data_IF_431731976436
#
_entry.id   IF_431731976436
#
_cell.length_a   1.000
_cell.length_b   1.000
_cell.length_c   1.000
_cell.angle_alpha   90.00
_cell.angle_beta   90.00
_cell.angle_gamma   90.00
#
_symmetry.space_group_name_H-M   'P 1'
#
loop_
_entity.id
_entity.type
_entity.pdbx_description
1 polymer ?
#
# COMPACT_ATOMS: atom_id res chain seq x y z
N UNK A 1 -11.67 16.26 2.50
CA UNK A 1 -11.87 15.71 1.47
C UNK A 1 -13.37 14.33 1.12
N UNK A 2 -12.93 13.33 1.43
CA UNK A 2 -14.14 12.59 1.55
C UNK A 2 -15.55 13.23 2.57
N UNK A 3 -15.30 13.92 3.52
CA UNK A 3 -16.65 14.42 4.68
C UNK A 3 -16.45 15.60 3.90
N UNK A 4 -16.16 16.70 3.00
CA UNK A 4 -16.32 17.38 2.03
C UNK A 4 -16.66 17.11 1.15
N UNK A 5 -16.67 16.04 0.36
CA UNK A 5 -18.11 15.76 -0.81
C UNK A 5 -19.37 15.14 -0.26
N UNK A 6 -19.27 14.62 0.89
CA UNK A 6 -20.73 14.60 1.94
C UNK A 6 -21.26 15.76 2.36
N UNK A 7 -20.42 17.03 2.56
CA UNK A 7 -21.43 18.12 2.98
C UNK A 7 -22.10 18.69 1.59
N UNK A 8 -21.26 18.57 0.53
CA UNK A 8 -21.61 19.18 -1.13
C UNK A 8 -22.42 18.44 -1.36
N UNK A 9 -22.51 17.42 -1.09
CA UNK A 9 -23.72 16.55 -1.76
C UNK A 9 -25.34 16.83 -1.00
N UNK A 10 -24.83 16.90 -0.19
CA UNK A 10 -26.41 17.32 0.92
C UNK A 10 -26.97 19.08 0.34
N UNK A 11 -26.27 19.59 -0.39
CA UNK A 11 -26.37 21.18 -1.29
C UNK A 11 -26.51 20.62 -2.25
N UNK A 12 -27.99 20.89 -3.05
CA UNK A 12 -28.40 20.68 -4.19
C UNK A 12 -27.77 22.25 -5.36
N UNK A 13 -27.56 23.08 -4.79
CA UNK A 13 -26.59 24.08 -5.61
C UNK A 13 -25.40 23.33 -6.06
N UNK A 14 -24.93 23.12 -5.24
CA UNK A 14 -22.77 22.37 -5.11
C UNK A 14 -22.49 21.62 -5.73
N UNK A 15 -23.37 20.89 -7.27
CA UNK A 15 -22.95 19.64 -7.06
C UNK A 15 -21.08 19.78 -8.02
N UNK A 16 -20.86 20.38 -8.56
CA UNK A 16 -19.03 20.80 -8.86
C UNK A 16 -18.56 20.46 -7.82
N UNK A 17 -19.04 21.04 -6.91
CA UNK A 17 -17.83 20.81 -5.50
C UNK A 17 -17.76 19.53 -5.28
N UNK A 18 -18.92 18.69 -4.99
CA UNK A 18 -19.39 17.51 -4.71
C UNK A 18 -18.34 16.12 -5.90
N UNK A 19 -18.17 16.76 -7.08
CA UNK A 19 -17.69 16.19 -8.16
C UNK A 19 -16.02 15.99 -7.75
N UNK A 20 -16.18 17.13 -7.85
CA UNK A 20 -14.28 17.38 -7.16
C UNK A 20 -13.71 16.70 -5.52
N UNK A 21 -14.18 17.23 -4.97
CA UNK A 21 -14.06 16.56 -3.39
C UNK A 21 -13.89 15.03 -3.22
N UNK A 22 -14.59 14.21 -4.28
CA UNK A 22 -15.09 13.26 -3.78
C UNK A 22 -14.09 12.17 -5.29
N UNK A 23 -13.65 12.97 -5.78
CA UNK A 23 -12.24 13.06 -6.86
C UNK A 23 -11.11 12.66 -6.31
N UNK A 24 -10.57 13.90 -6.07
CA UNK A 24 -9.70 14.18 -5.07
C UNK A 24 -9.55 13.08 -3.64
N UNK A 25 -10.19 13.00 -2.96
CA UNK A 25 -10.28 11.99 -1.78
C UNK A 25 -9.73 10.15 -2.77
N UNK A 26 -10.42 9.64 -3.53
CA UNK A 26 -10.12 8.60 -4.33
C UNK A 26 -8.83 8.63 -5.18
N UNK A 27 -8.35 9.58 -5.68
CA UNK A 27 -7.30 10.16 -5.88
C UNK A 27 -5.91 9.96 -4.58
N UNK A 28 -6.01 10.20 -3.77
CA UNK A 28 -4.97 10.28 -2.65
C UNK A 28 -5.38 8.66 -2.53
N UNK A 29 -6.59 7.71 -2.19
CA UNK A 29 -6.41 7.09 -1.63
C UNK A 29 -5.68 6.03 -2.62
N UNK A 30 -5.72 6.17 -3.91
CA UNK A 30 -4.98 5.22 -5.07
C UNK A 30 -3.50 5.72 -5.35
N UNK A 31 -3.41 7.12 -5.34
CA UNK A 31 -2.23 7.33 -4.87
C UNK A 31 -1.00 6.86 -3.96
N UNK A 32 -1.17 6.78 -2.68
CA UNK A 32 -0.61 6.57 -1.21
C UNK A 32 -1.06 5.05 -1.61
N UNK A 33 -1.68 4.19 -2.44
CA UNK A 33 -1.61 2.33 -2.58
C UNK A 33 -0.66 1.54 -3.81
N UNK A 34 -0.56 3.03 -4.72
CA UNK A 34 0.40 2.86 -5.61
C UNK A 34 1.77 3.19 -5.12
N UNK A 35 2.11 4.65 -5.13
CA UNK A 35 3.46 4.59 -4.44
C UNK A 35 3.78 4.26 -3.16
N UNK A 36 2.99 3.47 -2.43
CA UNK A 36 4.03 2.52 -1.09
C UNK A 36 4.75 1.00 -1.79
N UNK A 37 3.92 0.44 -3.25
CA UNK A 37 4.01 -0.78 -3.83
C UNK A 37 5.23 -0.04 -4.65
N UNK A 38 4.99 0.64 -5.38
CA UNK A 38 5.79 1.29 -6.68
C UNK A 38 7.11 1.97 -6.55
N UNK A 39 7.21 2.76 -5.17
CA UNK A 39 8.58 3.40 -4.57
C UNK A 39 8.63 2.56 -3.67
N UNK A 40 7.92 2.43 -2.63
CA UNK A 40 8.32 2.22 -1.20
C UNK A 40 9.13 0.52 -0.70
N UNK A 41 8.46 -0.13 -1.49
CA UNK A 41 8.75 -1.72 -1.69
C UNK A 41 10.17 -1.60 -2.38
N UNK A 42 10.03 -1.08 -3.82
CA UNK A 42 11.24 -1.21 -4.42
C UNK A 42 12.78 -0.72 -3.81
N UNK A 43 12.53 0.52 -3.69
CA UNK A 43 13.45 1.39 -2.34
C UNK A 43 14.62 0.15 -1.18
N UNK A 44 13.23 -0.19 -0.67
CA UNK A 44 13.92 -1.30 0.48
C UNK A 44 14.26 -2.50 0.07
N UNK A 45 14.18 -2.47 -0.96
CA UNK A 45 14.01 -4.50 -1.71
C UNK A 45 15.55 -3.73 -2.64
N UNK A 46 15.84 -2.50 -3.36
CA UNK A 46 16.68 -1.78 -3.83
C UNK A 46 17.99 -1.97 -2.36
N UNK A 47 17.85 -1.03 -1.27
CA UNK A 47 18.85 -0.63 -0.23
C UNK A 47 19.03 -2.54 0.26
N UNK A 48 18.46 -3.46 0.43
CA UNK A 48 18.69 -4.57 0.56
C UNK A 48 19.79 -5.52 -0.16
N UNK A 49 19.44 -5.05 -1.34
CA UNK A 49 20.23 -5.64 -2.72
C UNK A 49 21.43 -5.13 -2.55
N UNK A 50 21.42 -3.80 -2.52
CA UNK A 50 22.63 -2.90 -2.59
C UNK A 50 23.84 -3.65 -1.64
N UNK A 51 22.83 -3.31 0.04
CA UNK A 51 23.67 -4.03 1.07
C UNK A 51 24.33 -5.46 1.14
N UNK A 52 23.38 -5.91 0.37
CA UNK A 52 24.00 -7.53 0.33
C UNK A 52 25.10 -7.62 -0.90
N UNK A 53 24.74 -7.18 -2.14
CA UNK A 53 25.70 -7.61 -3.05
C UNK A 53 26.62 -6.30 -3.91
N UNK A 54 26.29 -5.07 -2.84
CA UNK A 54 26.95 -3.75 -3.24
C UNK A 54 26.47 -3.19 -4.88
N UNK A 55 26.80 -1.64 -5.04
CA UNK A 55 26.42 -1.08 -5.93
C UNK A 55 26.59 -1.89 -7.56
N UNK A 56 27.84 -2.83 -7.59
CA UNK A 56 28.31 -2.70 -9.11
C UNK A 56 27.82 -3.99 -9.58
N UNK A 57 27.45 -5.10 -8.22
CA UNK A 57 26.42 -6.09 -8.91
C UNK A 57 24.61 -5.51 -9.15
N UNK A 58 24.21 -4.90 -8.51
CA UNK A 58 22.74 -4.23 -7.94
C UNK A 58 22.73 -3.86 -9.79
N UNK A 59 23.61 -2.93 -10.23
CA UNK A 59 23.54 -2.55 -12.06
C UNK A 59 23.59 -3.28 -12.90
N UNK A 60 24.12 -4.19 -12.78
CA UNK A 60 24.40 -5.31 -13.48
C UNK A 60 23.02 -5.94 -13.90
N UNK A 61 22.66 -6.63 -12.59
CA UNK A 61 22.03 -7.39 -12.32
C UNK A 61 20.57 -7.10 -13.01
N UNK A 62 20.02 -5.50 -12.72
CA UNK A 62 18.45 -5.24 -13.35
C UNK A 62 18.34 -4.59 -14.28
N UNK A 63 19.78 -4.26 -15.35
CA UNK A 63 19.35 -3.63 -16.60
C UNK A 63 19.19 -4.95 -17.67
N UNK A 64 19.50 -5.51 -17.43
CA UNK A 64 19.48 -7.13 -18.79
C UNK A 64 18.63 -8.02 -18.61
N UNK A 65 18.16 -8.47 -17.23
CA UNK A 65 17.05 -9.68 -16.86
C UNK A 65 15.87 -9.23 -16.22
N UNK A 66 15.99 -8.19 -15.50
CA UNK A 66 14.88 -7.98 -14.88
C UNK A 66 13.21 -8.27 -15.54
N UNK A 67 13.33 -8.33 -16.88
CA UNK A 67 11.99 -8.73 -17.84
C UNK A 67 12.17 -10.25 -17.47
N UNK A 68 13.21 -10.43 -18.02
CA UNK A 68 13.37 -12.31 -18.61
C UNK A 68 13.11 -13.34 -17.03
N UNK A 69 13.15 -12.63 -15.71
CA UNK A 69 12.48 -13.47 -14.61
C UNK A 69 10.85 -13.28 -14.59
N UNK A 70 10.34 -12.46 -15.09
CA UNK A 70 8.54 -12.89 -14.57
C UNK A 70 8.17 -13.94 -15.47
N UNK A 71 9.25 -14.81 -15.69
CA UNK A 71 8.46 -16.46 -15.99
C UNK A 71 8.86 -17.39 -14.65
N UNK A 72 9.49 -16.98 -13.37
CA UNK A 72 9.61 -17.47 -12.60
C UNK A 72 10.35 -18.48 -12.58
N UNK A 73 11.66 -18.34 -13.32
CA UNK A 73 12.48 -18.67 -13.22
C UNK A 73 13.40 -19.10 -11.76
N UNK A 74 13.89 -20.58 -11.11
CA UNK A 74 14.56 -19.98 -10.33
C UNK A 74 15.52 -19.50 -10.46
N UNK A 75 16.01 -18.34 -9.02
CA UNK A 75 17.00 -17.79 -8.88
C UNK A 75 18.37 -19.19 -9.38
N UNK A 76 19.43 -18.24 -10.09
CA UNK A 76 20.33 -19.20 -10.20
C UNK A 76 22.01 -19.03 -9.79
N UNK A 77 21.13 -18.47 -8.23
CA UNK A 77 22.29 -17.86 -6.80
C UNK A 77 22.97 -16.55 -7.52
N UNK A 78 22.69 -15.42 -8.66
CA UNK A 78 23.65 -14.78 -8.68
C UNK A 78 22.54 -13.46 -8.33
N UNK A 79 21.93 -13.34 -7.65
CA UNK A 79 20.96 -12.19 -7.03
C UNK A 79 20.60 -12.51 -5.45
N UNK A 80 21.06 -11.52 -4.41
CA UNK A 80 20.41 -11.84 -3.39
C UNK A 80 18.76 -11.68 -3.15
N UNK A 81 18.41 -12.60 -2.38
CA UNK A 81 17.32 -12.75 -2.05
C UNK A 81 16.73 -12.70 -0.89
N UNK A 82 16.08 -11.74 -0.90
CA UNK A 82 14.87 -10.97 0.37
C UNK A 82 13.84 -11.71 0.98
N UNK A 83 14.12 -13.20 2.05
CA UNK A 83 13.27 -13.71 2.30
C UNK A 83 12.25 -13.22 3.14
N UNK A 84 10.99 -13.46 2.63
CA UNK A 84 9.73 -12.95 3.63
C UNK A 84 9.40 -13.94 5.07
N UNK A 85 9.30 -13.43 6.17
CA UNK A 85 8.61 -14.33 7.13
C UNK A 85 7.60 -15.05 6.97
N UNK A 86 7.54 -15.89 7.61
CA UNK A 86 5.96 -16.67 7.61
C UNK A 86 5.04 -15.83 7.74
N UNK A 87 5.17 -14.68 8.39
CA UNK A 87 3.35 -13.80 8.86
C UNK A 87 3.38 -12.86 7.92
N UNK A 88 4.15 -12.72 6.69
CA UNK A 88 4.12 -12.04 5.52
C UNK A 88 2.62 -12.97 4.70
N UNK A 89 2.41 -14.65 5.05
CA UNK A 89 1.64 -15.71 4.28
C UNK A 89 -0.11 -14.85 4.56
N UNK A 90 -0.38 -14.63 5.91
CA UNK A 90 -1.69 -13.91 6.06
C UNK A 90 -1.59 -12.35 5.72
N UNK A 91 -0.71 -11.40 5.20
CA UNK A 91 -1.03 -10.12 4.94
C UNK A 91 -1.11 -10.34 2.95
N UNK A 92 -0.70 -11.65 2.76
CA UNK A 92 -0.92 -12.03 1.57
C UNK A 92 -2.22 -12.77 1.03
N UNK A 93 -2.75 -13.81 2.14
CA UNK A 93 -4.45 -14.04 2.22
C UNK A 93 -5.45 -12.52 1.97
N UNK A 94 -4.78 -11.37 2.51
CA UNK A 94 -6.01 -10.76 3.18
C UNK A 94 -6.19 -9.73 1.26
N UNK A 95 -4.39 -9.82 0.94
CA UNK A 95 -4.53 -8.84 -0.59
C UNK A 95 -5.22 -9.05 -1.68
N UNK A 96 -5.14 -10.27 -1.45
CA UNK A 96 -5.63 -11.47 -2.45
C UNK A 96 -6.93 -11.11 -2.51
N UNK A 97 -7.58 -11.45 -1.42
CA UNK A 97 -9.31 -11.52 -1.42
C UNK A 97 -9.40 -9.20 -1.49
N UNK A 98 -8.72 -8.50 -1.24
CA UNK A 98 -9.34 -7.32 -1.23
C UNK A 98 -8.99 -6.61 -2.59
N UNK A 99 -7.62 -7.33 -3.45
CA UNK A 99 -7.89 -7.70 -4.67
C UNK A 99 -8.77 -7.54 -5.45
N UNK A 100 -9.20 -8.62 -5.42
CA UNK A 100 -10.21 -9.28 -5.75
C UNK A 100 -11.28 -8.72 -5.94
N UNK A 101 -11.80 -8.25 -4.60
CA UNK A 101 -13.26 -7.52 -4.25
C UNK A 101 -12.67 -6.06 -5.11
N UNK A 102 -12.01 -5.40 -4.88
CA UNK A 102 -11.07 -4.25 -5.93
C UNK A 102 -12.06 -4.08 -7.54
N UNK A 103 -11.47 -4.93 -7.93
CA UNK A 103 -12.48 -5.28 -9.35
C UNK A 103 -13.71 -5.27 -9.47
N UNK A 104 -14.67 -6.01 -8.41
CA UNK A 104 -16.02 -5.50 -7.98
C UNK A 104 -16.49 -4.33 -7.93
N UNK A 105 -15.61 -3.47 -6.99
CA UNK A 105 -15.66 -1.92 -7.26
C UNK A 105 -15.58 -1.28 -8.54
N UNK A 106 -14.42 -1.50 -9.13
CA UNK A 106 -14.07 -0.96 -10.58
C UNK A 106 -15.44 -1.62 -11.52
N UNK A 107 -15.88 -2.61 -11.62
CA UNK A 107 -17.57 -3.08 -12.21
C UNK A 107 -18.39 -2.24 -11.69
N UNK A 108 -18.72 -1.83 -10.31
CA UNK A 108 -19.82 -0.91 -10.08
C UNK A 108 -19.41 0.57 -10.21
N UNK A 109 -18.51 0.42 -10.53
CA UNK A 109 -18.60 2.21 -10.41
C UNK A 109 -18.81 3.56 -9.68
N UNK A 110 -18.82 2.68 -8.04
CA UNK A 110 -18.82 3.49 -6.81
C UNK A 110 -18.28 2.77 -5.80
N UNK A 111 -18.17 3.19 -4.93
CA UNK A 111 -17.56 2.43 -3.84
C UNK A 111 -18.81 3.24 -2.59
N UNK A 112 -19.34 1.99 -1.70
CA UNK A 112 -20.75 2.39 -1.13
C UNK A 112 -20.32 1.72 0.60
N UNK A 113 -21.38 1.85 1.08
CA UNK A 113 -21.42 0.96 2.92
C UNK A 113 -21.45 -0.45 2.57
N UNK A 114 -21.41 -0.90 1.36
CA UNK A 114 -21.11 -2.20 1.71
C UNK A 114 -19.97 -2.95 0.93
N UNK A 115 -19.76 -2.12 0.83
CA UNK A 115 -17.42 -2.27 0.33
C UNK A 115 -16.43 -1.45 1.46
N UNK A 116 -17.24 -0.87 2.38
CA UNK A 116 -17.02 -0.41 4.14
C UNK A 116 -17.33 -1.88 4.37
N UNK A 117 -18.63 -2.56 4.99
CA UNK A 117 -18.42 -3.45 5.54
C UNK A 117 -17.72 -4.08 5.31
N UNK A 118 -17.56 -4.62 3.98
CA UNK A 118 -16.85 -6.21 3.46
C UNK A 118 -15.45 -6.27 4.00
N UNK A 119 -14.76 -5.00 3.42
CA UNK A 119 -13.30 -5.01 3.95
C UNK A 119 -12.78 -3.79 5.05
N UNK A 120 -13.97 -3.29 5.38
CA UNK A 120 -13.76 -3.25 7.07
C UNK A 120 -14.01 -4.60 7.93
N UNK A 121 -14.74 -5.59 7.85
CA UNK A 121 -14.67 -6.70 8.18
C UNK A 121 -13.75 -7.67 8.20
N UNK A 122 -13.19 -7.77 6.88
CA UNK A 122 -11.92 -8.07 6.29
C UNK A 122 -10.71 -7.38 7.14
N UNK A 123 -10.80 -6.32 7.47
CA UNK A 123 -9.26 -5.87 8.00
C UNK A 123 -9.65 -5.88 9.65
N UNK A 124 -10.33 -6.03 9.99
CA UNK A 124 -10.81 -6.09 11.51
C UNK A 124 -11.00 -7.56 11.78
N UNK A 125 -11.14 -8.56 11.04
CA UNK A 125 -10.64 -10.65 11.21
C UNK A 125 -9.04 -10.27 10.80
N UNK A 126 -8.10 -9.69 9.74
CA UNK A 126 -6.72 -9.35 9.99
C UNK A 126 -6.40 -8.95 11.17
N UNK A 127 -7.13 -7.85 11.86
CA UNK A 127 -6.35 -7.32 13.05
C UNK A 127 -6.68 -8.25 14.62
N UNK A 128 -7.50 -8.99 14.61
CA UNK A 128 -7.77 -10.01 15.66
C UNK A 128 -7.25 -11.21 15.17
N UNK A 129 -6.66 -11.66 13.97
CA UNK A 129 -5.53 -12.74 13.43
C UNK A 129 -3.90 -12.27 13.82
N UNK A 130 -3.60 -10.77 14.04
CA UNK A 130 -2.34 -10.54 13.95
C UNK A 130 -2.19 -10.74 15.55
N UNK A 131 -3.13 -10.03 16.12
CA UNK A 131 -3.34 -9.87 17.46
C UNK A 131 -3.05 -11.30 18.17
N UNK A 132 -3.59 -12.50 17.82
CA UNK A 132 -3.41 -13.80 18.33
C UNK A 132 -1.86 -14.53 17.89
N UNK A 133 -1.01 -13.22 17.00
CA UNK A 133 -0.24 -14.54 16.65
C UNK A 133 0.89 -14.42 17.39
N UNK A 134 2.05 -14.96 17.31
CA UNK A 134 2.79 -15.02 18.25
C UNK A 134 3.57 -13.91 18.81
N UNK A 135 3.72 -13.04 19.70
CA UNK A 135 4.53 -11.68 19.63
C UNK A 135 6.22 -12.06 20.12
N UNK A 136 6.88 -11.60 19.39
CA UNK A 136 8.45 -11.51 19.66
C UNK A 136 8.24 -9.96 20.22
N UNK A 137 9.44 -10.45 21.66
CA UNK A 137 9.71 -8.65 22.09
C UNK A 137 10.19 -7.86 21.10
N UNK A 138 9.87 -6.69 20.99
CA UNK A 138 10.30 -5.75 20.13
C UNK A 138 11.85 -5.40 20.63
N UNK A 139 12.76 -5.15 20.23
CA UNK A 139 13.97 -4.77 20.27
C UNK A 139 13.93 -2.89 20.30
N UNK A 140 13.62 -2.56 21.95
CA UNK A 140 13.57 -0.88 21.70
C UNK A 140 15.06 -0.65 21.23
N UNK A 141 14.88 0.71 20.59
CA UNK A 141 16.09 1.52 20.03
C UNK A 141 15.53 2.92 20.33
N UNK A 142 16.61 3.89 20.51
CA UNK A 142 16.31 5.00 20.11
C UNK A 142 15.42 5.76 20.55
N UNK A 143 14.59 6.25 20.67
CA UNK A 143 13.52 7.08 21.55
C UNK A 143 12.52 6.12 22.29
N UNK A 144 11.75 5.07 21.28
CA UNK A 144 11.37 3.81 22.16
C UNK A 144 12.30 3.19 23.37
N UNK A 145 13.25 3.20 23.15
CA UNK A 145 14.30 2.74 24.38
C UNK A 145 14.22 3.58 25.27
N UNK A 146 14.46 5.07 25.01
CA UNK A 146 14.31 6.02 26.54
C UNK A 146 12.81 5.85 27.19
N UNK A 147 11.57 5.78 26.41
CA UNK A 147 10.26 5.44 27.05
C UNK A 147 10.44 4.17 28.05
N UNK A 148 10.49 3.38 26.81
CA UNK A 148 10.71 2.27 27.42
C UNK A 148 11.37 1.66 29.10
N UNK A 149 12.21 2.53 29.12
CA UNK A 149 13.26 2.49 30.46
C UNK A 149 12.44 3.30 31.87
N UNK A 150 11.58 4.01 31.10
CA UNK A 150 10.72 4.60 32.38
C UNK A 150 9.75 4.06 33.46
N UNK A 151 10.29 3.99 34.66
CA UNK A 151 9.01 3.25 35.29
C UNK A 151 7.65 3.34 34.66
N UNK A 152 6.52 2.08 35.40
CA UNK A 152 5.18 1.57 34.53
C UNK A 152 4.34 2.90 34.13
N UNK A 153 4.07 3.47 35.10
CA UNK A 153 3.16 5.43 35.18
C UNK A 153 4.11 6.21 34.27
N UNK A 154 5.71 6.58 34.48
CA UNK A 154 6.16 7.22 32.91
C UNK A 154 5.94 7.50 31.73
N UNK A 155 6.55 5.40 31.61
CA UNK A 155 6.27 4.91 30.49
C UNK A 155 4.75 4.83 29.89
N UNK A 156 3.44 4.94 30.90
CA UNK A 156 1.73 4.86 30.10
C UNK A 156 1.80 6.43 29.86
N UNK A 157 2.23 7.30 30.55
CA UNK A 157 2.02 8.54 30.55
C UNK A 157 2.39 9.29 29.77
N UNK A 158 4.17 8.68 28.65
CA UNK A 158 4.30 9.18 28.20
C UNK A 158 4.02 8.74 26.90
N UNK A 159 3.51 7.30 26.40
CA UNK A 159 3.11 6.80 25.33
C UNK A 159 1.74 7.59 25.40
N UNK A 160 0.69 7.75 26.15
CA UNK A 160 -0.50 8.30 25.55
C UNK A 160 0.07 9.41 25.98
N UNK A 161 0.47 10.35 25.75
CA UNK A 161 1.03 12.01 25.79
C UNK A 161 1.32 11.86 24.26
N UNK A 162 2.24 10.84 23.66
CA UNK A 162 2.52 10.65 22.68
C UNK A 162 1.43 10.57 21.69
N UNK A 163 0.30 9.77 21.98
CA UNK A 163 -0.63 9.54 20.83
C UNK A 163 -1.38 10.47 21.08
N UNK A 164 -2.22 11.02 21.88
CA UNK A 164 -2.94 12.10 22.04
C UNK A 164 -2.61 13.89 21.49
N UNK A 165 -1.07 13.91 21.28
CA UNK A 165 -0.53 14.99 20.93
C UNK A 165 -0.48 15.18 19.72
N UNK A 166 -0.20 13.85 19.31
CA UNK A 166 0.11 13.47 17.48
C UNK A 166 -1.17 13.17 17.09
N UNK A 167 -2.70 12.71 17.17
CA UNK A 167 -3.60 12.72 17.30
C UNK A 167 -4.44 14.30 17.04
N UNK A 168 -3.84 14.59 18.08
CA UNK A 168 -4.29 16.96 17.95
C UNK A 168 -3.87 17.22 16.90
N UNK A 169 -2.25 17.16 16.54
CA UNK A 169 -0.89 17.73 15.62
C UNK A 169 -2.02 17.26 14.26
N UNK A 170 -2.02 15.96 14.08
CA UNK A 170 -2.66 15.51 12.71
C UNK A 170 -4.10 16.02 12.41
N UNK A 171 -4.58 16.13 13.41
CA UNK A 171 -5.87 16.58 13.32
C UNK A 171 -5.71 18.17 12.86
N UNK A 172 -5.42 18.73 13.74
CA UNK A 172 -5.13 20.69 13.17
C UNK A 172 -4.27 20.14 12.02
N UNK A 173 -3.27 20.08 11.52
CA UNK A 173 -2.20 20.07 10.28
C UNK A 173 -3.06 19.61 9.03
N UNK A 174 -4.22 18.43 9.09
CA UNK A 174 -4.56 17.98 7.76
C UNK A 174 -4.99 18.35 6.62
N UNK A 175 -5.91 19.45 7.34
CA UNK A 175 -6.78 20.38 6.57
C UNK A 175 -6.32 21.70 5.59
N UNK A 176 -5.45 21.81 6.37
CA UNK A 176 -4.14 23.28 6.13
C UNK A 176 -3.05 22.62 5.00
N UNK A 177 -2.77 21.53 5.33
CA UNK A 177 -1.88 20.16 4.45
C UNK A 177 -2.16 20.22 3.13
N UNK A 178 -3.36 19.69 2.95
CA UNK A 178 -3.87 19.28 1.99
C UNK A 178 -4.42 20.54 1.00
N UNK A 179 -4.98 21.98 1.06
CA UNK A 179 -5.33 23.01 1.33
C UNK A 179 -4.17 23.77 0.30
N UNK A 180 -2.93 24.15 1.54
CA UNK A 180 -1.51 24.11 1.14
C UNK A 180 -1.17 23.80 -0.29
N UNK A 181 -1.19 22.06 -0.24
CA UNK A 181 -1.05 21.69 -1.70
C UNK A 181 -1.71 22.07 -2.75
N UNK A 182 -2.96 22.06 -2.69
CA UNK A 182 -4.05 22.50 -3.46
C UNK A 182 -3.24 24.12 -4.03
N UNK A 183 -3.01 24.64 -2.99
CA UNK A 183 -2.70 26.43 -3.53
C UNK A 183 -1.47 26.14 -4.09
N UNK A 184 -0.62 25.83 -4.02
CA UNK A 184 1.07 25.47 -4.21
C UNK A 184 0.63 24.93 -5.65
N UNK A 185 -0.12 23.80 -6.10
CA UNK A 185 -0.05 23.41 -7.39
C UNK A 185 -0.62 23.88 -8.79
N UNK A 186 -1.72 25.30 -7.77
CA UNK A 186 -1.80 26.05 -8.72
C UNK A 186 -1.06 27.04 -9.09
N UNK A 187 -0.26 27.30 -8.06
CA UNK A 187 0.66 28.41 -8.61
C UNK A 187 1.62 28.08 -9.79
N UNK A 188 2.11 27.09 -9.34
CA UNK A 188 3.45 26.10 -10.27
C UNK A 188 2.73 25.52 -11.38
N UNK A 189 1.07 25.31 -11.72
CA UNK A 189 0.45 25.15 -12.85
C UNK A 189 0.21 23.23 -12.99
N UNK A 190 0.33 22.91 -11.84
CA UNK A 190 0.31 21.13 -11.62
C UNK A 190 -1.04 21.38 -11.26
N UNK A 191 -2.03 20.50 -12.06
CA UNK A 191 -3.67 20.00 -11.89
C UNK A 191 -3.55 19.48 -10.01
N UNK A 192 -4.65 19.75 -9.30
CA UNK A 192 -4.90 19.71 -8.21
C UNK A 192 -4.70 18.21 -8.29
N UNK A 193 -5.23 17.59 -8.93
CA UNK A 193 -5.61 16.09 -8.77
C UNK A 193 -4.18 15.40 -8.86
N UNK A 194 -3.25 16.00 -9.64
CA UNK A 194 -1.70 15.34 -9.69
C UNK A 194 -1.53 15.53 -8.20
N UNK A 195 -1.37 16.38 -7.64
CA UNK A 195 -0.67 16.90 -6.38
C UNK A 195 -1.46 15.84 -5.08
N UNK A 196 -2.63 15.84 -5.17
CA UNK A 196 -3.49 15.41 -4.17
C UNK A 196 -3.21 13.31 -4.11
N UNK A 197 -2.63 13.13 -5.55
CA UNK A 197 -2.30 11.78 -6.21
C UNK A 197 -1.11 11.18 -5.76
N UNK A 198 0.19 12.34 -6.15
CA UNK A 198 1.33 11.38 -5.49
C UNK A 198 2.19 12.58 -4.88
N UNK A 199 1.83 13.97 -4.69
CA UNK A 199 2.98 14.59 -3.66
C UNK A 199 2.50 14.28 -2.35
N UNK A 200 1.07 14.42 -1.78
CA UNK A 200 0.39 14.50 -0.29
C UNK A 200 0.71 13.18 -0.29
N UNK A 201 0.26 11.89 -0.78
CA UNK A 201 1.23 10.34 -0.12
C UNK A 201 2.65 10.49 0.17
N UNK A 202 3.48 11.27 -1.07
CA UNK A 202 4.48 10.97 -1.07
C UNK A 202 5.36 11.81 0.73
N UNK A 203 4.34 12.78 0.84
CA UNK A 203 4.73 13.64 1.82
C UNK A 203 4.27 12.89 3.34
N UNK A 204 2.85 12.77 3.25
CA UNK A 204 2.16 11.74 4.27
C UNK A 204 2.66 10.29 5.01
N UNK A 205 3.12 9.39 3.87
CA UNK A 205 4.02 8.27 3.88
C UNK A 205 5.51 8.13 4.35
N UNK A 206 6.32 8.94 4.00
CA UNK A 206 7.64 9.11 3.82
C UNK A 206 8.03 8.93 5.54
N UNK A 207 7.46 9.52 6.51
CA UNK A 207 7.77 8.83 7.57
C UNK A 207 7.83 7.27 8.00
N UNK A 208 6.76 6.92 7.02
CA UNK A 208 6.94 5.41 6.94
C UNK A 208 7.96 4.21 6.36
N UNK A 209 7.97 5.04 5.18
CA UNK A 209 9.33 4.47 4.16
C UNK A 209 10.30 4.58 4.91
N UNK A 210 10.95 5.70 5.88
CA UNK A 210 12.04 5.87 6.14
C UNK A 210 11.97 5.11 7.63
N UNK A 211 11.21 4.88 8.25
CA UNK A 211 10.97 3.90 9.32
C UNK A 211 11.71 2.29 8.55
N UNK A 212 11.12 2.08 7.73
CA UNK A 212 11.32 1.01 6.79
C UNK A 212 12.76 0.61 6.45
N UNK A 213 12.74 1.69 5.83
CA UNK A 213 14.60 2.13 5.06
C UNK A 213 15.51 1.83 6.51
N UNK A 214 15.21 2.29 7.56
CA UNK A 214 16.00 2.36 9.15
C UNK A 214 16.04 0.66 9.15
N UNK A 215 15.31 0.18 9.59
CA UNK A 215 15.00 -1.19 10.13
C UNK A 215 15.67 -2.16 8.83
N UNK A 216 16.21 -1.82 7.26
CA UNK A 216 16.75 -2.51 5.98
C UNK A 216 18.33 -1.95 6.45
N UNK A 217 18.66 -0.51 7.01
CA UNK A 217 19.89 0.02 7.00
C UNK A 217 20.42 -0.61 8.62
N UNK A 218 20.00 -1.47 9.41
CA UNK A 218 20.18 -1.56 10.79
C UNK A 218 20.10 -3.72 10.38
N UNK A 219 19.85 -4.00 9.36
CA UNK A 219 20.26 -5.60 9.17
C UNK A 219 18.87 -6.07 9.11
N UNK A 220 17.20 -5.61 9.48
CA UNK A 220 16.13 -6.35 9.53
C UNK A 220 16.03 -5.82 8.30
N UNK A 221 16.22 -6.68 7.15
CA UNK A 221 15.31 -6.17 5.88
C UNK A 221 14.55 -6.50 5.63
N UNK A 222 13.92 -8.17 6.59
CA UNK A 222 12.51 -8.74 6.55
C UNK A 222 11.54 -7.84 7.19
N UNK A 223 11.63 -7.49 8.40
CA UNK A 223 11.15 -6.32 9.42
C UNK A 223 10.28 -5.09 8.29
N UNK A 224 11.73 -4.56 7.63
CA UNK A 224 11.22 -3.74 7.34
C UNK A 224 10.27 -3.90 6.09
N UNK A 225 10.68 -4.62 5.12
CA UNK A 225 9.57 -5.37 4.12
C UNK A 225 8.27 -5.62 4.43
N UNK A 226 7.90 -6.57 5.56
CA UNK A 226 6.89 -6.72 6.12
C UNK A 226 6.06 -5.60 6.63
N UNK A 227 6.76 -4.80 7.58
CA UNK A 227 6.40 -3.06 7.65
C UNK A 227 5.09 -2.79 6.38
N UNK A 228 6.15 -2.64 5.41
CA UNK A 228 5.29 -2.31 4.19
C UNK A 228 4.10 -2.82 3.71
N UNK A 229 4.43 -3.85 3.53
CA UNK A 229 3.61 -5.21 2.86
C UNK A 229 2.49 -5.09 4.51
N UNK A 230 2.40 -5.00 5.70
CA UNK A 230 1.55 -5.03 6.58
C UNK A 230 0.33 -3.50 6.20
N UNK A 231 1.28 -2.30 5.82
CA UNK A 231 0.49 -1.16 5.86
C UNK A 231 0.16 -1.49 4.37
N UNK A 232 0.58 -1.77 3.53
CA UNK A 232 -0.64 -2.07 1.99
C UNK A 232 -1.69 -3.13 2.54
N UNK A 233 -2.30 -3.98 3.23
CA UNK A 233 -3.00 -4.54 3.61
C UNK A 233 -3.92 -3.59 4.38
N UNK A 234 -3.54 -2.69 5.25
CA UNK A 234 -4.50 -1.72 5.74
C UNK A 234 -4.77 -0.34 5.01
N UNK A 235 -4.06 0.01 3.68
CA UNK A 235 -4.17 1.02 3.36
C UNK A 235 -5.31 0.28 1.81
N UNK A 236 -5.09 -0.83 1.58
CA UNK A 236 -6.14 -1.42 0.29
C UNK A 236 -7.23 -2.02 1.12
N UNK A 237 -7.76 -1.61 2.49
CA UNK A 237 -8.76 -2.62 3.27
C UNK A 237 -9.11 -1.01 3.63
N UNK A 238 -9.01 -1.04 4.84
CA UNK A 238 -9.27 -0.16 5.89
C UNK A 238 -9.81 1.20 5.16
N UNK A 239 -8.26 1.75 4.18
CA UNK A 239 -8.21 3.18 4.28
C UNK A 239 -9.87 3.16 2.91
N UNK A 240 -9.83 2.18 2.40
CA UNK A 240 -11.11 1.97 1.08
C UNK A 240 -12.22 2.29 1.62
N UNK A 241 -12.41 1.02 3.12
CA UNK A 241 -13.31 1.30 4.22
C UNK A 241 -13.85 2.89 4.66
N UNK A 242 -12.86 3.64 4.90
CA UNK A 242 -13.53 4.91 5.68
C UNK A 242 -13.90 5.51 4.77
N UNK A 243 -13.34 5.51 3.81
CA UNK A 243 -14.06 6.84 2.19
C UNK A 243 -15.62 6.57 2.27
N UNK A 244 -16.35 6.15 2.27
CA UNK A 244 -17.94 5.75 2.33
C UNK A 244 -18.26 6.24 3.82
N UNK A 245 -17.79 6.08 4.73
CA UNK A 245 -17.87 6.37 6.19
C UNK A 245 -17.62 7.73 6.49
N UNK A 246 -16.97 8.34 5.67
CA UNK A 246 -16.31 10.30 6.03
C UNK A 246 -17.25 10.79 5.28
N UNK A 247 -17.86 10.36 3.78
CA UNK A 247 -18.62 10.95 2.76
C UNK A 247 -20.07 10.77 3.51
N UNK A 248 -20.51 9.33 4.38
CA UNK A 248 -21.40 9.68 4.86
C UNK A 248 -21.94 10.45 6.04
N UNK A 249 -20.84 10.39 6.77
CA UNK A 249 -20.71 11.18 7.76
C UNK A 249 -20.52 12.86 7.61
N UNK A 250 -20.17 13.35 6.10
CA UNK A 250 -20.24 14.58 5.39
C UNK A 250 -21.67 14.88 5.41
N UNK A 251 -22.53 13.79 5.44
CA UNK A 251 -24.11 14.30 4.85
C UNK A 251 -24.15 13.52 3.29
N UNK A 252 -23.40 12.79 2.86
CA UNK A 252 -23.64 12.09 1.57
C UNK A 252 -24.37 10.87 1.79
N UNK A 253 -24.86 10.22 0.44
CA UNK A 253 -25.92 9.02 0.56
C UNK A 253 -25.55 7.75 0.87
N UNK A 254 -26.08 6.81 1.32
CA UNK A 254 -25.75 5.61 1.88
C UNK A 254 -25.38 4.55 0.43
N UNK A 255 -25.42 5.10 -0.18
CA UNK A 255 -25.56 4.31 -1.98
C UNK A 255 -23.95 5.10 -2.39
N UNK A 256 -23.33 5.74 -1.73
CA UNK A 256 -21.99 5.76 -1.42
C UNK A 256 -21.13 6.64 -2.52
N UNK A 257 -19.96 6.70 -2.92
CA UNK A 257 -19.14 7.79 -3.73
C UNK A 257 -19.44 7.14 -5.22
N UNK A 258 -20.50 8.18 -6.39
CA UNK A 258 -20.27 7.53 -7.94
C UNK A 258 -18.84 7.99 -7.92
N UNK A 259 -18.33 6.94 -8.88
CA UNK A 259 -16.89 7.21 -9.22
C UNK A 259 -16.86 7.87 -10.72
N UNK A 260 -16.53 8.53 -11.24
CA UNK A 260 -16.03 9.42 -12.45
C UNK A 260 -15.26 8.40 -13.13
N UNK A 261 -15.30 8.35 -14.50
CA UNK A 261 -14.61 7.77 -15.13
C UNK A 261 -13.17 6.74 -14.89
N UNK A 262 -12.35 8.40 -14.74
CA UNK A 262 -10.85 8.77 -13.89
C UNK A 262 -10.82 7.69 -13.34
N UNK A 263 -11.52 8.38 -11.79
CA UNK A 263 -11.65 7.26 -10.92
C UNK A 263 -11.93 5.87 -10.58
N UNK A 264 -12.46 5.39 -11.58
CA UNK A 264 -12.65 3.76 -12.42
C UNK A 264 -11.52 2.90 -12.96
N UNK A 265 -10.89 4.30 -13.76
CA UNK A 265 -9.66 3.69 -14.00
C UNK A 265 -8.58 3.89 -13.43
N UNK A 266 -8.58 4.63 -12.25
CA UNK A 266 -7.32 5.03 -10.95
C UNK A 266 -7.63 3.94 -9.87
N UNK A 267 -8.76 3.13 -9.67
CA UNK A 267 -8.74 1.86 -8.96
C UNK A 267 -8.46 1.01 -9.40
N UNK A 268 -9.16 0.87 -10.74
CA UNK A 268 -8.56 -0.28 -11.91
C UNK A 268 -6.99 -0.60 -11.54
N UNK A 269 -6.41 0.30 -11.97
CA UNK A 269 -4.54 0.04 -12.39
C UNK A 269 -3.78 0.10 -11.08
N UNK A 270 -5.05 0.57 -10.14
CA UNK A 270 -4.31 -0.04 -8.43
C UNK A 270 -4.25 -1.38 -7.88
N UNK A 271 -5.69 -2.05 -8.76
CA UNK A 271 -6.19 -3.54 -8.91
C UNK A 271 -5.22 -3.81 -9.21
N UNK A 272 -4.78 -4.06 -10.65
CA UNK A 272 -3.85 -4.28 -11.32
C UNK A 272 -2.66 -4.68 -10.40
N UNK A 273 -1.82 -2.96 -10.20
CA UNK A 273 -0.78 -2.81 -9.55
C UNK A 273 -0.66 -4.13 -8.70
N UNK A 274 -1.71 -4.11 -7.50
CA UNK A 274 -1.52 -5.35 -6.39
C UNK A 274 -1.58 -6.18 -7.08
N UNK A 275 -2.61 -7.01 -7.94
CA UNK A 275 -2.13 -8.05 -8.45
C UNK A 275 -1.15 -8.54 -8.72
N UNK A 276 0.06 -7.75 -9.21
CA UNK A 276 1.39 -7.95 -9.63
C UNK A 276 1.86 -7.62 -8.34
N UNK A 277 2.11 -7.30 -7.52
CA UNK A 277 2.86 -6.81 -6.03
C UNK A 277 2.44 -7.96 -5.41
N UNK A 278 1.43 -8.96 -5.42
CA UNK A 278 0.70 -10.19 -4.91
C UNK A 278 1.79 -11.29 -5.61
N UNK A 279 1.76 -11.39 -7.04
CA UNK A 279 2.49 -12.23 -7.73
C UNK A 279 4.20 -11.92 -7.04
N UNK A 280 4.46 -10.97 -6.64
CA UNK A 280 5.89 -10.77 -6.76
C UNK A 280 6.12 -11.32 -5.19
N UNK A 281 5.45 -11.38 -4.09
CA UNK A 281 5.15 -12.19 -2.50
C UNK A 281 4.81 -12.96 -2.69
N UNK A 282 4.09 -13.97 -3.23
CA UNK A 282 3.65 -15.21 -2.98
C UNK A 282 4.53 -16.55 -2.59
N UNK A 283 5.66 -16.16 -3.16
CA UNK A 283 6.63 -17.09 -2.92
C UNK A 283 7.66 -16.69 -1.55
N UNK A 284 7.17 -15.99 -1.62
CA UNK A 284 8.31 -15.16 -0.05
C UNK A 284 9.84 -14.85 -0.52
N UNK A 285 9.64 -14.55 -1.67
CA UNK A 285 11.35 -14.61 -2.26
C UNK A 285 11.43 -13.14 -2.88
N UNK A 286 11.85 -11.96 -2.62
CA UNK A 286 12.06 -10.49 -2.88
C UNK A 286 13.53 -10.45 -3.78
N UNK A 287 13.56 -10.44 -4.89
CA UNK A 287 14.86 -9.97 -5.49
C UNK A 287 14.95 -8.21 -6.15
N UNK A 288 15.57 -8.56 -6.62
CA UNK A 288 16.33 -6.81 -7.24
C UNK A 288 15.51 -6.86 -8.50
N UNK A 289 15.52 -7.69 -9.55
CA UNK A 289 15.13 -7.56 -10.40
C UNK A 289 13.39 -7.35 -9.92
N UNK A 290 12.55 -8.12 -9.45
CA UNK A 290 11.54 -7.88 -9.05
C UNK A 290 11.22 -6.48 -8.57
N UNK A 291 11.91 -5.52 -7.66
CA UNK A 291 11.98 -4.19 -7.80
C UNK A 291 12.12 -3.45 -8.52
N UNK A 292 12.98 -3.75 -9.55
CA UNK A 292 13.05 -3.14 -10.96
C UNK A 292 11.49 -3.23 -11.77
N UNK A 293 11.46 -4.65 -12.22
CA UNK A 293 10.33 -4.59 -12.67
C UNK A 293 9.18 -3.74 -12.41
N UNK A 294 8.95 -3.56 -11.35
CA UNK A 294 7.47 -3.22 -10.22
C UNK A 294 7.81 -1.51 -10.33
N UNK A 295 9.07 -0.89 -10.34
CA UNK A 295 9.10 0.66 -10.31
C UNK A 295 9.35 1.15 -11.75
N UNK A 296 10.12 0.34 -12.87
CA UNK A 296 10.01 0.68 -13.97
C UNK A 296 8.69 1.37 -14.62
N UNK A 297 7.26 -0.05 -14.19
CA UNK A 297 6.43 0.10 -14.87
C UNK A 297 5.57 1.24 -13.93
N UNK A 298 5.88 1.25 -12.94
CA UNK A 298 5.26 2.80 -11.80
C UNK A 298 5.68 4.25 -12.61
N UNK A 299 7.37 3.89 -12.88
CA UNK A 299 7.25 5.60 -13.04
C UNK A 299 7.34 6.02 -14.65
N UNK A 300 7.03 4.59 -15.25
CA UNK A 300 6.57 5.17 -16.93
C UNK A 300 5.06 5.14 -17.27
N UNK A 301 4.41 4.87 -15.42
CA UNK A 301 2.94 5.03 -15.91
C UNK A 301 3.15 6.56 -14.99
N UNK A 302 3.50 7.02 -13.85
CA UNK A 302 3.95 8.21 -13.49
C UNK A 302 4.20 9.26 -14.32
N UNK A 303 4.93 8.80 -15.27
CA UNK A 303 5.69 10.18 -16.10
C UNK A 303 4.69 10.22 -16.81
N UNK A 304 3.93 9.00 -17.65
CA UNK A 304 2.77 8.70 -18.69
C UNK A 304 1.99 9.71 -18.05
N UNK A 305 0.74 9.59 -16.83
CA UNK A 305 0.34 10.37 -16.14
C UNK A 305 0.23 12.10 -15.70
N UNK A 306 1.41 12.08 -15.66
CA UNK A 306 2.19 13.43 -15.73
C UNK A 306 1.61 14.67 -17.16
N UNK A 307 2.19 14.12 -17.78
CA UNK A 307 1.99 14.79 -19.38
C UNK A 307 0.86 14.78 -20.11
N UNK A 308 -0.11 13.47 -20.00
CA UNK A 308 -1.05 13.13 -20.09
C UNK A 308 -2.28 13.13 -18.73
N UNK A 309 -2.36 14.22 -18.46
CA UNK A 309 -3.28 14.03 -17.09
C UNK A 309 -4.99 13.33 -17.09
N UNK A 310 -5.20 14.11 -18.43
CA UNK A 310 -6.66 13.95 -18.85
C UNK A 310 -7.02 12.84 -19.53
N UNK A 311 -5.93 12.14 -20.05
CA UNK A 311 -6.14 10.52 -20.70
C UNK A 311 -6.36 9.49 -20.08
N UNK A 312 -7.79 8.83 -20.05
CA UNK A 312 -8.28 7.74 -19.26
C UNK A 312 -7.37 6.21 -20.34
N UNK A 313 -7.33 6.62 -21.22
CA UNK A 313 -6.49 5.21 -22.13
C UNK A 313 -5.06 5.01 -21.58
N UNK A 314 -4.47 5.65 -21.31
CA UNK A 314 -3.13 5.75 -20.47
C UNK A 314 -3.48 4.61 -19.10
N UNK A 315 -4.35 5.11 -18.27
CA UNK A 315 -4.66 4.36 -16.84
C UNK A 315 -4.74 3.17 -17.34
N UNK A 316 -6.11 2.73 -18.36
CA UNK A 316 -6.29 1.16 -18.73
C UNK A 316 -4.68 0.76 -19.31
N UNK A 317 -4.50 1.19 -19.99
CA UNK A 317 -3.10 0.45 -20.61
C UNK A 317 -2.35 0.18 -20.07
N UNK A 318 -1.94 0.72 -18.76
CA UNK A 318 -1.04 0.32 -17.74
C UNK A 318 -1.51 -0.61 -16.89
N UNK A 319 -2.87 -0.80 -16.31
CA UNK A 319 -3.55 -1.49 -15.80
C UNK A 319 -3.48 -3.04 -16.72
N UNK A 320 -3.83 -2.78 -17.62
CA UNK A 320 -3.65 -4.32 -18.51
C UNK A 320 -1.75 -4.34 -18.77
N UNK A 321 -1.22 -3.43 -18.94
CA UNK A 321 0.51 -4.03 -18.82
C UNK A 321 0.79 -4.60 -17.32
N UNK A 322 0.14 -4.29 -15.64
CA UNK A 322 0.81 -5.09 -14.68
C UNK A 322 -0.02 -6.59 -14.90
N UNK A 323 -1.41 -6.33 -15.15
CA UNK A 323 -2.14 -7.88 -15.54
C UNK A 323 -1.25 -8.57 -16.25
N UNK A 324 -0.98 -7.81 -17.55
CA UNK A 324 0.16 -8.58 -18.15
C UNK A 324 1.37 -9.42 -17.28
N UNK A 325 2.06 -8.43 -16.56
CA UNK A 325 3.51 -8.75 -15.53
C UNK A 325 2.86 -10.24 -14.88
N UNK A 326 1.97 -9.83 -14.27
CA UNK A 326 1.12 -11.13 -13.05
C UNK A 326 0.61 -12.23 -13.81
N UNK A 327 -0.01 -11.95 -15.42
CA UNK A 327 -0.38 -13.35 -15.64
C UNK A 327 1.03 -14.08 -16.26
N UNK A 328 2.23 -13.35 -16.71
CA UNK A 328 3.41 -13.88 -16.82
C UNK A 328 3.80 -14.76 -15.74
N UNK A 329 3.79 -14.73 -14.59
CA UNK A 329 4.08 -15.23 -13.23
C UNK A 329 2.85 -16.19 -12.99
N UNK A 330 1.76 -16.40 -13.66
CA UNK A 330 0.97 -17.45 -13.12
C UNK A 330 1.40 -18.70 -12.98
N UNK A 331 2.24 -19.09 -13.91
CA UNK A 331 2.26 -20.60 -14.79
C UNK A 331 3.80 -20.79 -13.56
N UNK A 332 4.05 -20.16 -12.98
CA UNK A 332 5.19 -20.67 -11.71
C UNK A 332 4.90 -20.31 -10.65
N UNK A 333 3.45 -19.49 -10.44
CA UNK A 333 2.93 -19.70 -9.17
C UNK A 333 1.89 -19.93 -8.41
N UNK A 334 1.10 -20.33 -9.14
CA UNK A 334 -0.51 -20.60 -9.24
C UNK A 334 -0.12 -21.57 -8.10
N UNK A 335 0.62 -23.33 -7.92
CA UNK A 335 0.68 -24.13 -6.96
C UNK A 335 0.91 -23.47 -5.74
N UNK A 336 1.39 -22.39 -5.72
CA UNK A 336 1.60 -21.33 -4.20
C UNK A 336 -0.14 -21.44 -3.90
N UNK A 337 -0.83 -20.63 -4.66
CA UNK A 337 -2.00 -19.91 -3.83
C UNK A 337 -2.49 -20.78 -2.78
N UNK A 338 -3.08 -22.21 -3.53
CA UNK A 338 -3.78 -22.95 -2.31
C UNK A 338 -3.28 -23.07 -1.17
N UNK A 339 -1.97 -22.87 -0.86
CA UNK A 339 -1.30 -23.21 0.71
C UNK A 339 -1.23 -22.35 1.02
N UNK A 340 -0.59 -20.93 0.17
CA UNK A 340 -0.76 -19.68 0.85
C UNK A 340 -2.08 -19.08 1.52
N UNK A 341 -3.14 -19.26 0.79
CA UNK A 341 -4.52 -19.05 1.31
C UNK A 341 -4.70 -19.95 2.47
N UNK A 342 -4.83 -21.22 2.50
CA UNK A 342 -5.01 -22.25 3.51
C UNK A 342 -4.42 -21.80 4.82
N UNK A 343 -3.01 -21.31 4.29
CA UNK A 343 -2.35 -20.78 5.80
C UNK A 343 -2.88 -19.92 6.15
N UNK A 344 -2.94 -18.62 5.48
CA UNK A 344 -3.72 -17.18 5.92
C UNK A 344 -4.92 -17.74 6.30
N UNK A 345 -5.64 -18.32 6.19
CA UNK A 345 -7.50 -18.15 6.79
C UNK A 345 -7.57 -19.66 7.82
N UNK A 346 -5.85 -20.32 7.62
CA UNK A 346 -6.43 -21.71 9.03
C UNK A 346 -6.59 -21.41 10.00
N UNK A 347 -6.97 -21.72 11.54
CA UNK A 347 -6.60 -21.00 12.78
C UNK A 347 -5.36 -21.56 12.77
N UNK A 348 -5.08 -20.76 14.22
CA UNK A 348 -3.62 -20.91 14.56
C UNK A 348 -3.80 -21.87 15.83
N UNK A 349 -2.79 -23.03 15.20
CA UNK A 349 -2.75 -24.27 16.25
C UNK A 349 -2.58 -25.50 15.34
N UNK A 350 -2.08 -25.28 14.19
CA UNK A 350 -1.99 -26.68 13.00
C UNK A 350 -0.88 -27.45 12.78
N UNK A 351 0.14 -26.23 13.04
CA UNK A 351 1.55 -26.71 12.77
C UNK A 351 2.39 -26.89 13.47
N UNK A 352 3.31 -27.88 14.03
CA UNK A 352 4.66 -28.01 15.22
C UNK A 352 5.61 -26.96 14.85
N UNK A 353 6.25 -26.50 15.75
CA UNK A 353 7.26 -25.75 16.42
C UNK A 353 8.34 -26.51 15.00
N UNK A 354 8.59 -25.90 13.46
CA UNK A 354 10.22 -26.66 13.13
C UNK A 354 11.23 -26.13 14.16
N UNK A 355 12.10 -26.97 14.91
CA UNK A 355 12.80 -26.70 15.84
C UNK A 355 13.91 -25.35 15.10
N UNK A 356 14.37 -24.53 16.31
CA UNK A 356 15.61 -23.75 16.43
C UNK A 356 17.08 -24.75 15.97
N UNK A 357 17.32 -24.35 14.67
CA UNK A 357 19.18 -24.65 14.26
C UNK A 357 19.56 -24.00 14.97
N UNK A 358 20.26 -24.21 16.01
CA UNK A 358 21.47 -23.06 16.81
C UNK A 358 22.57 -22.88 15.27
#
# INVERSE_FOLDING_TARGET
>A
MAYEAGQYASDPVAFSGFSEKANLALANMTGANRLLLGVGWATVIFLFAWKAAGPRELIRSTARHAWRDLRGRPNDGTEPELTLPRGVTLDVGILVVATLYSFIIVAKGRIALEDTILLGMLFLWYVIRLARAPVHEPKLEGPAAAIGRLPVWGRRSAVLFFIVYSAVVIGLAAEPFVHGLEYVGRDVGIGEFFVIQWIAPLASESPEFLAALFLVWRGSAGMGVNMLISSKVNQWTLLIASVPIAYIAGGGALSGITSSDTQVAEVFITAAQSVFGVMLIIDRQLTARAGFALLSVFLAQLISQFFFQENNLIRWIFGVIYLGCAAAMLPSHWRLFPPTLREAFQRPGATPEEGTHV
#
